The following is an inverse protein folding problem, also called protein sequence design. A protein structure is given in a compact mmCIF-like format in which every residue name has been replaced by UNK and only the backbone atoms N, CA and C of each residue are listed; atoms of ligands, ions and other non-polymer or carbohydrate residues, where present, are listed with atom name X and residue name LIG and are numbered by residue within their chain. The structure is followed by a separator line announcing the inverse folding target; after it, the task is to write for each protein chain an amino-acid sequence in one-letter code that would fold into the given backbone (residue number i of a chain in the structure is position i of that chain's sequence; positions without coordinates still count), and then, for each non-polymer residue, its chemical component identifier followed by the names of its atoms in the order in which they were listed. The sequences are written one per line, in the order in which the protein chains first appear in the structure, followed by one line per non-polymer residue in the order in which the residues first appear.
data_IF_158060093432
#
_entry.id   IF_158060093432
#
_cell.length_a   1.000
_cell.length_b   1.000
_cell.length_c   1.000
_cell.angle_alpha   90.00
_cell.angle_beta   90.00
_cell.angle_gamma   90.00
#
_symmetry.space_group_name_H-M   'P 1'
#
loop_
_entity.id
_entity.type
_entity.pdbx_description
1 polymer ?
#
# COMPACT_ATOMS: atom_id res chain seq x y z
N UNK A 1 -31.01 22.85 -42.54
CA UNK A 1 -29.52 23.12 -41.98
C UNK A 1 -29.48 23.23 -40.72
N UNK A 2 -30.40 24.41 -39.94
CA UNK A 2 -30.59 25.05 -39.05
C UNK A 2 -30.66 24.16 -37.87
N UNK A 3 -31.94 23.04 -38.08
CA UNK A 3 -32.04 22.10 -36.77
C UNK A 3 -31.03 21.19 -36.18
N UNK A 4 -30.07 20.47 -37.79
CA UNK A 4 -29.20 19.74 -37.47
C UNK A 4 -28.21 20.09 -36.81
N UNK A 5 -27.79 21.93 -36.77
CA UNK A 5 -26.66 22.10 -35.94
C UNK A 5 -26.56 22.07 -34.57
N UNK A 6 -28.56 22.51 -34.14
CA UNK A 6 -28.74 22.61 -32.94
C UNK A 6 -28.93 21.47 -32.10
N UNK A 7 -29.29 20.53 -32.52
CA UNK A 7 -29.04 19.27 -32.00
C UNK A 7 -28.07 18.70 -31.46
N UNK A 8 -26.51 18.71 -33.15
CA UNK A 8 -25.12 19.01 -32.15
C UNK A 8 -24.53 19.48 -31.46
N UNK A 9 -25.22 21.02 -31.65
CA UNK A 9 -24.49 21.89 -30.40
C UNK A 9 -25.07 20.72 -28.97
N UNK A 10 -26.24 20.81 -29.35
CA UNK A 10 -27.20 20.04 -27.65
C UNK A 10 -26.74 18.65 -27.62
N UNK A 11 -26.18 18.08 -28.52
CA UNK A 11 -25.61 16.72 -27.87
C UNK A 11 -23.73 16.99 -27.63
N UNK A 12 -22.98 17.85 -27.96
CA UNK A 12 -21.67 17.81 -27.42
C UNK A 12 -22.02 18.71 -26.20
N UNK A 13 -23.26 19.66 -25.73
CA UNK A 13 -22.86 20.34 -24.54
C UNK A 13 -23.12 18.91 -23.49
N UNK A 14 -24.57 18.06 -23.78
CA UNK A 14 -24.59 16.69 -23.11
C UNK A 14 -22.88 16.08 -22.92
N UNK A 15 -22.25 15.99 -23.80
CA UNK A 15 -20.76 14.93 -23.41
C UNK A 15 -20.56 15.64 -22.29
N UNK A 16 -20.22 16.84 -22.61
CA UNK A 16 -19.38 18.13 -21.81
C UNK A 16 -19.83 17.92 -20.56
N UNK A 17 -21.33 17.60 -20.14
CA UNK A 17 -21.92 17.58 -18.61
C UNK A 17 -21.62 16.50 -17.84
N UNK A 18 -21.09 15.33 -18.93
CA UNK A 18 -21.42 14.28 -18.29
C UNK A 18 -19.85 13.88 -17.20
N UNK A 19 -18.56 14.44 -17.65
CA UNK A 19 -17.22 14.48 -16.86
C UNK A 19 -17.47 14.80 -15.67
N UNK A 20 -18.18 14.35 -14.98
CA UNK A 20 -17.89 14.82 -13.08
C UNK A 20 -16.38 14.32 -13.03
N UNK A 21 -15.40 15.16 -13.06
CA UNK A 21 -14.22 14.92 -12.09
C UNK A 21 -14.30 13.95 -11.03
N UNK A 22 -14.49 12.74 -11.36
CA UNK A 22 -14.27 11.93 -10.26
C UNK A 22 -12.79 11.70 -9.86
N UNK A 23 -12.23 12.09 -8.35
CA UNK A 23 -11.15 11.89 -7.78
C UNK A 23 -10.80 10.63 -7.65
N UNK A 24 -9.35 10.29 -8.51
CA UNK A 24 -8.68 9.16 -8.73
C UNK A 24 -7.33 9.32 -8.11
N UNK A 25 -6.92 7.72 -7.44
CA UNK A 25 -5.95 7.49 -6.77
C UNK A 25 -5.13 6.85 -7.99
N UNK A 26 -3.73 7.41 -7.73
CA UNK A 26 -2.84 7.10 -8.40
C UNK A 26 -1.25 6.71 -7.35
N UNK A 27 -0.85 5.91 -7.61
CA UNK A 27 -1.55 4.15 -8.60
C UNK A 27 -2.51 3.75 -7.86
N UNK A 28 -3.32 3.52 -8.84
CA UNK A 28 -4.71 2.73 -8.46
C UNK A 28 -4.86 1.57 -7.46
N UNK A 29 -3.83 1.10 -7.14
CA UNK A 29 -4.16 -0.44 -6.12
C UNK A 29 -3.73 0.20 -4.72
N UNK A 30 -3.48 1.81 -4.60
CA UNK A 30 -3.33 2.44 -3.43
C UNK A 30 -4.46 3.35 -2.73
N UNK A 31 -5.69 3.13 -3.76
CA UNK A 31 -7.15 3.99 -3.19
C UNK A 31 -7.77 3.48 -1.69
N UNK A 32 -7.46 1.99 -1.48
CA UNK A 32 -8.05 2.00 0.29
C UNK A 32 -6.80 1.74 0.96
N UNK A 33 -5.52 1.78 0.52
CA UNK A 33 -4.33 1.26 1.38
C UNK A 33 -2.94 2.11 1.64
N UNK A 34 -2.73 2.40 2.58
CA UNK A 34 -1.49 3.25 2.94
C UNK A 34 -0.27 2.54 1.86
N UNK A 35 0.49 3.97 1.63
CA UNK A 35 1.75 3.37 1.10
C UNK A 35 2.85 2.79 2.18
N UNK A 36 4.02 1.66 1.36
CA UNK A 36 4.59 1.32 2.49
C UNK A 36 5.51 1.98 3.24
N UNK A 37 5.56 3.57 2.92
CA UNK A 37 6.41 4.41 3.26
C UNK A 37 6.35 5.96 3.48
N UNK A 38 6.74 6.41 4.47
CA UNK A 38 6.55 8.19 4.77
C UNK A 38 7.80 8.56 3.83
N UNK A 39 7.82 9.60 3.25
CA UNK A 39 8.53 10.48 2.08
C UNK A 39 8.98 11.53 3.05
N UNK A 40 9.71 12.02 2.97
CA UNK A 40 10.09 13.29 3.73
C UNK A 40 10.52 14.71 2.70
N UNK A 41 10.77 13.77 1.19
CA UNK A 41 10.68 14.76 -0.20
C UNK A 41 9.05 14.52 -0.58
N UNK A 42 9.38 15.43 -1.26
CA UNK A 42 9.50 16.85 -1.20
C UNK A 42 9.41 18.00 0.06
N UNK A 43 8.63 17.75 1.17
CA UNK A 43 7.81 18.94 1.71
C UNK A 43 8.50 18.44 3.59
N UNK A 44 9.65 17.63 3.39
CA UNK A 44 9.86 16.76 5.26
C UNK A 44 11.07 17.35 5.78
N UNK A 45 11.83 18.64 4.41
CA UNK A 45 13.11 18.90 4.77
C UNK A 45 13.09 20.58 5.39
N UNK A 46 14.05 21.13 5.37
CA UNK A 46 14.00 22.67 5.21
C UNK A 46 15.04 23.11 3.86
N UNK A 47 15.16 21.94 3.20
CA UNK A 47 15.87 22.22 1.93
C UNK A 47 14.83 22.39 0.71
N UNK A 48 15.07 23.47 -0.53
CA UNK A 48 14.86 23.39 -1.66
C UNK A 48 15.15 21.99 -2.08
N UNK A 49 14.32 21.62 -3.12
CA UNK A 49 14.26 20.36 -4.26
C UNK A 49 13.42 20.69 -5.38
N UNK A 50 13.87 19.81 -6.43
CA UNK A 50 13.55 19.20 -7.35
C UNK A 50 12.94 17.50 -7.27
N UNK A 51 11.67 17.32 -7.30
CA UNK A 51 11.33 16.42 -6.81
C UNK A 51 10.04 15.77 -8.35
N UNK A 52 10.57 14.76 -9.39
CA UNK A 52 9.68 14.47 -10.03
C UNK A 52 9.41 12.70 -10.11
N UNK A 53 8.08 12.62 -10.35
CA UNK A 53 7.75 11.41 -10.57
C UNK A 53 6.76 10.78 -11.66
N UNK A 54 7.52 9.27 -12.22
CA UNK A 54 6.62 8.77 -13.14
C UNK A 54 6.02 7.99 -12.58
N UNK A 55 4.82 7.43 -13.25
CA UNK A 55 4.00 6.85 -12.89
C UNK A 55 3.68 5.94 -14.52
N UNK A 56 4.20 4.58 -14.70
CA UNK A 56 3.69 3.86 -15.60
C UNK A 56 1.88 3.95 -16.06
N UNK A 57 1.83 3.93 -17.13
CA UNK A 57 0.03 4.02 -18.04
C UNK A 57 -0.05 2.18 -17.18
N UNK A 58 0.03 1.57 -16.65
CA UNK A 58 -0.20 0.35 -15.98
C UNK A 58 -0.70 1.10 -14.38
N UNK A 59 -0.37 1.65 -13.60
CA UNK A 59 -0.49 2.64 -12.49
C UNK A 59 -1.81 3.28 -12.55
N UNK A 60 -2.41 3.60 -13.93
CA UNK A 60 -3.14 4.73 -14.08
C UNK A 60 -4.80 4.35 -14.09
N UNK A 61 -5.82 4.47 -13.26
CA UNK A 61 -6.88 3.88 -13.32
C UNK A 61 -7.65 4.27 -15.31
N UNK A 62 -6.87 4.74 -15.53
CA UNK A 62 -7.99 5.30 -16.62
C UNK A 62 -6.82 4.84 -18.26
N UNK A 63 -7.56 4.82 -19.39
CA UNK A 63 -6.65 3.93 -20.30
C UNK A 63 -7.03 5.30 -21.56
N UNK A 64 -7.49 6.23 -21.50
CA UNK A 64 -7.18 6.88 -22.64
C UNK A 64 -7.38 8.77 -22.19
N UNK A 65 -7.81 9.82 -23.11
CA UNK A 65 -7.02 10.89 -22.80
C UNK A 65 -8.10 11.19 -21.60
N UNK A 66 -7.40 12.32 -20.90
CA UNK A 66 -8.40 13.02 -19.55
C UNK A 66 -8.03 14.39 -19.47
N UNK A 67 -8.54 15.04 -19.05
CA UNK A 67 -8.27 16.50 -18.51
C UNK A 67 -8.33 16.06 -17.15
N UNK A 68 -7.15 16.88 -16.85
CA UNK A 68 -6.78 17.40 -14.98
C UNK A 68 -6.69 18.62 -14.50
N UNK A 69 -7.75 18.85 -13.44
CA UNK A 69 -7.40 20.09 -13.01
C UNK A 69 -6.82 20.51 -11.68
N UNK A 70 -6.13 19.37 -11.14
CA UNK A 70 -5.06 19.11 -9.61
C UNK A 70 -5.37 17.88 -9.13
N UNK A 71 -3.83 17.91 -8.94
CA UNK A 71 -3.50 17.31 -8.11
C UNK A 71 -3.62 17.30 -6.21
N UNK A 72 -4.23 15.40 -5.58
CA UNK A 72 -4.30 16.01 -4.29
C UNK A 72 -3.03 15.03 -3.61
N UNK A 73 -2.19 15.64 -2.40
CA UNK A 73 -1.34 14.74 -1.62
C UNK A 73 -1.85 14.24 -1.36
N UNK A 74 -1.42 13.01 -0.32
CA UNK A 74 -1.72 12.23 0.67
C UNK A 74 -0.52 12.24 2.04
N UNK A 75 -0.81 12.87 3.12
CA UNK A 75 -0.07 12.93 4.31
C UNK A 75 0.45 11.35 4.11
N UNK A 76 1.28 10.90 5.03
CA UNK A 76 1.87 9.77 5.55
C UNK A 76 1.18 9.52 6.78
N UNK A 77 0.39 8.49 7.11
CA UNK A 77 -0.47 8.14 8.58
C UNK A 77 0.74 7.30 9.51
N UNK A 78 1.52 6.94 8.90
CA UNK A 78 2.81 6.48 9.46
C UNK A 78 2.67 5.01 8.77
N UNK A 79 3.82 3.97 9.41
CA UNK A 79 3.69 2.55 9.23
C UNK A 79 1.82 1.56 9.74
N UNK A 80 1.70 0.81 8.47
CA UNK A 80 0.53 0.56 8.59
C UNK A 80 0.71 -0.68 9.25
N UNK A 81 1.89 -0.97 10.16
CA UNK A 81 2.16 -1.95 11.42
C UNK A 81 2.28 -1.14 12.77
N UNK A 82 2.40 0.30 12.16
CA UNK A 82 2.20 0.63 13.80
C UNK A 82 0.42 0.79 14.43
N UNK A 83 0.07 0.47 15.39
CA UNK A 83 -1.66 0.46 15.99
C UNK A 83 -1.81 1.95 15.63
N UNK A 84 -1.27 2.74 15.74
CA UNK A 84 -1.85 4.55 15.58
C UNK A 84 -1.35 5.02 14.72
N UNK A 85 -1.58 5.70 13.65
CA UNK A 85 -1.14 6.85 13.02
C UNK A 85 -0.36 7.89 14.13
N UNK A 86 -0.04 8.36 13.85
CA UNK A 86 0.86 9.59 14.43
C UNK A 86 0.02 11.30 13.89
N UNK A 87 -0.03 11.77 14.97
CA UNK A 87 -0.57 13.37 14.57
C UNK A 87 0.63 14.09 13.62
N UNK A 88 0.19 14.58 12.35
CA UNK A 88 1.43 15.26 11.69
C UNK A 88 0.88 17.40 12.18
N UNK A 89 2.16 17.60 12.54
CA UNK A 89 1.88 19.13 12.97
C UNK A 89 1.70 20.06 11.47
N UNK A 90 0.75 21.14 11.64
CA UNK A 90 0.62 21.60 10.26
C UNK A 90 2.24 21.97 9.94
N UNK A 91 2.60 22.40 8.59
CA UNK A 91 3.94 23.51 8.16
C UNK A 91 3.43 24.61 7.46
N UNK A 92 4.48 26.00 7.52
CA UNK A 92 3.89 26.80 7.05
C UNK A 92 4.00 26.82 5.83
N UNK A 93 4.26 28.30 4.89
CA UNK A 93 4.06 28.20 3.61
C UNK A 93 5.38 28.06 3.08
N UNK A 94 5.03 27.08 1.66
CA UNK A 94 5.68 26.56 0.90
C UNK A 94 5.34 27.44 -0.62
N UNK A 95 7.00 27.60 -1.13
CA UNK A 95 7.05 28.31 -2.55
C UNK A 95 7.44 27.32 -3.07
N UNK A 96 6.66 27.09 -4.49
CA UNK A 96 6.47 26.05 -5.20
C UNK A 96 6.40 26.51 -6.47
N UNK A 97 6.71 25.23 -7.96
CA UNK A 97 6.44 25.09 -8.91
C UNK A 97 5.47 23.88 -9.79
N UNK A 98 4.95 23.47 -10.11
CA UNK A 98 4.32 22.20 -10.91
C UNK A 98 4.25 21.67 -12.30
N UNK A 99 4.93 20.63 -12.98
CA UNK A 99 4.99 20.87 -13.99
C UNK A 99 4.12 19.48 -14.35
N UNK A 100 3.68 19.27 -15.34
CA UNK A 100 2.88 17.79 -15.36
C UNK A 100 3.36 17.52 -17.43
N UNK A 101 3.50 16.39 -17.72
CA UNK A 101 3.88 15.88 -18.61
C UNK A 101 3.16 14.33 -19.03
N UNK A 102 2.62 13.93 -20.33
CA UNK A 102 2.57 12.71 -20.74
C UNK A 102 3.97 11.88 -21.60
N UNK A 103 4.42 11.41 -21.54
CA UNK A 103 5.80 10.88 -21.37
C UNK A 103 6.18 9.42 -21.67
N UNK A 104 7.47 8.87 -22.79
CA UNK A 104 7.29 7.29 -23.17
C UNK A 104 8.32 7.03 -22.45
N UNK A 105 9.04 7.94 -21.12
CA UNK A 105 10.25 6.75 -20.15
C UNK A 105 9.22 6.37 -19.21
N UNK A 106 9.34 5.01 -18.92
CA UNK A 106 8.95 4.62 -17.33
C UNK A 106 9.40 4.35 -16.52
N UNK A 107 9.03 4.06 -15.51
CA UNK A 107 9.81 3.55 -14.21
C UNK A 107 10.98 3.06 -14.34
N UNK A 108 11.35 2.19 -15.70
CA UNK A 108 12.32 1.37 -15.61
C UNK A 108 13.66 1.89 -16.13
N UNK A 109 12.87 2.74 -17.12
CA UNK A 109 13.93 3.12 -17.71
C UNK A 109 14.05 4.99 -17.59
N UNK A 110 13.70 5.70 -16.35
CA UNK A 110 13.57 6.66 -15.92
C UNK A 110 15.10 7.57 -15.66
N UNK A 111 15.67 8.54 -16.53
CA UNK A 111 16.97 9.20 -16.51
C UNK A 111 17.22 9.97 -15.32
N UNK A 112 18.57 10.07 -14.76
CA UNK A 112 18.95 10.72 -13.12
C UNK A 112 18.31 12.49 -13.86
N UNK A 113 18.61 12.70 -15.45
CA UNK A 113 18.94 14.00 -15.83
C UNK A 113 17.14 13.86 -15.48
N UNK A 114 16.57 15.08 -15.12
CA UNK A 114 15.12 15.48 -15.17
C UNK A 114 14.10 15.93 -16.41
N UNK A 115 15.12 16.51 -17.30
CA UNK A 115 14.43 16.81 -18.61
C UNK A 115 14.61 15.66 -20.01
N UNK A 116 15.40 15.04 -19.65
CA UNK A 116 15.33 13.40 -20.54
C UNK A 116 14.03 12.21 -19.85
N UNK A 117 13.39 12.99 -18.74
CA UNK A 117 11.91 12.64 -18.70
C UNK A 117 10.62 12.97 -19.22
N UNK A 118 11.10 13.99 -19.83
CA UNK A 118 9.98 15.38 -19.88
C UNK A 118 9.38 14.89 -21.87
N UNK A 119 7.99 14.72 -21.65
CA UNK A 119 7.77 14.57 -22.54
C UNK A 119 7.57 15.80 -23.59
N UNK A 120 6.84 15.78 -24.84
CA UNK A 120 6.55 17.13 -25.42
C UNK A 120 5.52 17.78 -25.17
N UNK A 121 4.54 17.70 -24.44
CA UNK A 121 3.14 18.27 -23.78
C UNK A 121 3.82 18.82 -22.52
N UNK A 122 5.11 18.62 -21.92
CA UNK A 122 5.52 19.59 -20.75
C UNK A 122 4.94 20.82 -20.58
N UNK A 123 3.75 20.84 -19.54
CA UNK A 123 3.45 21.80 -18.89
C UNK A 123 3.38 22.53 -17.86
N UNK A 124 4.25 23.75 -17.22
CA UNK A 124 3.90 24.28 -16.16
C UNK A 124 2.63 24.79 -15.91
N UNK A 125 1.81 23.78 -15.16
CA UNK A 125 0.58 23.91 -14.28
C UNK A 125 0.35 25.55 -13.45
N UNK A 126 1.87 25.07 -12.50
CA UNK A 126 1.70 26.25 -11.67
C UNK A 126 2.77 26.24 -11.71
N UNK A 127 3.43 27.78 -12.09
CA UNK A 127 4.61 28.42 -11.74
C UNK A 127 4.93 29.32 -10.29
N UNK A 128 3.92 29.60 -10.25
CA UNK A 128 4.46 30.33 -8.75
C UNK A 128 3.43 29.92 -7.70
N UNK A 129 3.47 29.09 -6.84
CA UNK A 129 2.26 28.02 -6.31
C UNK A 129 2.76 28.73 -4.67
N UNK A 130 1.90 28.98 -3.87
CA UNK A 130 1.87 29.07 -2.72
C UNK A 130 1.04 28.21 -1.86
N UNK A 131 1.85 27.23 -1.07
CA UNK A 131 0.79 26.17 -0.15
C UNK A 131 1.10 26.14 1.18
N UNK A 132 0.40 26.39 2.12
CA UNK A 132 0.68 25.82 3.80
C UNK A 132 0.16 24.13 4.04
N UNK A 133 0.71 23.70 4.22
CA UNK A 133 0.69 22.19 4.57
C UNK A 133 -0.68 21.96 6.16
N UNK A 134 -1.34 21.68 6.16
CA UNK A 134 -2.23 21.31 7.38
C UNK A 134 -2.04 20.07 7.95
N UNK A 135 -2.32 20.50 9.46
CA UNK A 135 -2.09 19.69 10.25
C UNK A 135 -3.33 17.96 10.21
N UNK A 136 -2.86 17.33 10.22
CA UNK A 136 -3.18 15.82 9.92
C UNK A 136 -3.06 15.11 11.44
N UNK A 137 -4.79 14.86 11.61
CA UNK A 137 -5.03 14.46 12.72
C UNK A 137 -4.49 12.67 12.62
N UNK A 138 -4.82 12.01 13.76
CA UNK A 138 -4.44 10.46 13.80
C UNK A 138 -5.57 9.98 13.42
N UNK A 139 -5.16 8.96 12.46
CA UNK A 139 -6.41 8.03 11.87
C UNK A 139 -5.99 6.95 12.28
N UNK A 140 -6.80 6.08 12.92
CA UNK A 140 -6.52 5.04 13.13
C UNK A 140 -6.11 3.78 12.73
N UNK A 141 -6.55 3.57 11.31
CA UNK A 141 -6.22 2.37 10.93
C UNK A 141 -6.93 2.94 8.99
N UNK A 142 -5.72 2.85 8.17
CA UNK A 142 -5.78 2.69 6.67
C UNK A 142 -5.27 4.24 6.22
N UNK A 143 -5.41 4.52 4.85
CA UNK A 143 -4.71 5.58 4.45
C UNK A 143 -5.46 6.99 5.18
N UNK A 144 -4.82 8.58 5.30
CA UNK A 144 -5.17 9.31 5.50
C UNK A 144 -6.33 9.75 4.08
N UNK A 145 -6.89 10.69 3.94
CA UNK A 145 -7.65 11.86 2.90
C UNK A 145 -6.51 12.37 2.25
N UNK A 146 -6.52 12.39 1.12
CA UNK A 146 -5.77 13.32 0.22
C UNK A 146 -6.26 14.98 0.09
N UNK A 147 -5.49 15.61 0.88
CA UNK A 147 -6.14 17.23 1.46
C UNK A 147 -5.68 17.74 1.45
N UNK A 148 -4.31 17.69 0.60
CA UNK A 148 -3.21 18.55 0.41
C UNK A 148 -3.35 19.11 -1.44
N UNK A 149 -4.10 20.03 -1.46
CA UNK A 149 -4.45 20.11 -2.54
C UNK A 149 -3.61 20.93 -3.86
N UNK A 150 -3.24 21.09 -4.85
CA UNK A 150 -1.99 21.34 -5.95
C UNK A 150 -3.10 21.76 -7.11
N UNK A 151 -3.98 22.82 -7.03
CA UNK A 151 -5.27 22.97 -8.41
C UNK A 151 -4.44 24.01 -9.49
N UNK A 152 -4.34 23.13 -10.22
CA UNK A 152 -4.08 23.77 -12.01
C UNK A 152 -4.40 25.40 -11.75
N UNK A 153 -3.25 26.36 -12.44
CA UNK A 153 -4.25 27.14 -12.80
C UNK A 153 -4.29 27.14 -14.63
N UNK A 154 -3.98 26.60 -15.05
CA UNK A 154 -4.66 26.06 -16.01
C UNK A 154 -5.17 24.48 -16.54
N UNK A 155 -5.93 23.72 -16.68
CA UNK A 155 -6.58 22.73 -17.10
C UNK A 155 -5.91 22.01 -17.81
N UNK A 156 -5.20 21.04 -17.50
CA UNK A 156 -4.08 20.17 -18.10
C UNK A 156 -4.58 18.56 -19.16
N UNK A 157 -4.31 18.31 -20.21
CA UNK A 157 -5.05 17.17 -20.70
C UNK A 157 -4.28 16.23 -20.90
N UNK A 158 -4.38 14.78 -20.07
CA UNK A 158 -3.59 13.89 -20.10
C UNK A 158 -3.75 12.92 -21.10
N UNK A 159 -2.31 12.71 -22.23
CA UNK A 159 -2.75 11.76 -23.81
C UNK A 159 -3.60 12.10 -24.75
N UNK A 160 -3.24 13.65 -24.74
CA UNK A 160 -3.84 14.12 -26.26
C UNK A 160 -2.47 14.12 -27.63
N UNK A 161 -1.24 13.74 -26.78
CA UNK A 161 -0.02 13.89 -27.74
C UNK A 161 -0.58 12.20 -28.88
N UNK A 162 0.06 12.95 -30.30
CA UNK A 162 -0.68 11.51 -31.11
C UNK A 162 0.52 10.64 -31.35
N UNK A 163 0.46 9.69 -31.49
CA UNK A 163 1.27 8.72 -31.84
C UNK A 163 2.19 9.50 -32.97
N UNK A 164 3.41 9.02 -33.42
CA UNK A 164 3.87 9.41 -34.78
C UNK A 164 3.97 8.48 -35.51
N UNK A 165 4.37 8.47 -36.62
CA UNK A 165 4.97 7.24 -37.65
C UNK A 165 6.42 6.17 -36.89
N UNK A 166 6.18 5.53 -36.34
CA UNK A 166 6.66 4.53 -35.65
C UNK A 166 7.25 4.68 -34.17
N UNK A 167 6.45 5.24 -33.72
CA UNK A 167 6.24 5.93 -32.54
C UNK A 167 5.14 5.90 -31.25
N UNK A 168 4.82 5.14 -30.92
CA UNK A 168 3.47 4.49 -30.35
C UNK A 168 2.83 5.99 -29.19
N UNK A 169 1.97 6.59 -28.77
CA UNK A 169 1.59 7.84 -28.04
C UNK A 169 2.27 7.57 -26.68
N UNK A 170 2.45 8.27 -26.16
CA UNK A 170 2.97 8.63 -24.85
C UNK A 170 1.89 8.59 -23.64
N UNK A 171 2.56 7.35 -22.78
CA UNK A 171 1.05 6.47 -22.11
C UNK A 171 1.39 7.00 -20.70
N UNK A 172 2.39 7.09 -20.05
CA UNK A 172 2.87 7.33 -19.00
C UNK A 172 2.59 9.17 -18.31
N UNK A 173 2.34 9.34 -16.99
CA UNK A 173 1.87 10.19 -16.60
C UNK A 173 3.46 10.47 -15.63
N UNK A 174 3.47 11.86 -15.80
CA UNK A 174 4.95 12.52 -15.22
C UNK A 174 4.49 13.65 -14.35
N UNK A 175 5.06 13.86 -13.22
CA UNK A 175 4.67 15.31 -12.43
C UNK A 175 6.19 15.59 -11.50
N UNK A 176 6.30 16.82 -11.90
CA UNK A 176 7.37 17.31 -11.29
C UNK A 176 6.93 18.58 -10.55
N UNK A 177 7.72 18.43 -9.28
CA UNK A 177 7.57 19.80 -8.31
C UNK A 177 8.93 20.09 -7.77
N UNK A 178 9.29 21.35 -8.19
CA UNK A 178 10.06 22.05 -7.77
C UNK A 178 9.78 22.77 -6.26
N UNK A 179 10.29 22.93 -5.31
CA UNK A 179 10.12 23.57 -4.00
C UNK A 179 11.34 24.97 -4.53
N UNK A 180 10.93 25.69 -4.06
CA UNK A 180 12.06 26.87 -4.12
C UNK A 180 12.47 27.33 -2.62
N UNK A 181 11.48 27.25 -1.52
CA UNK A 181 11.32 27.88 -0.25
C UNK A 181 10.60 27.07 0.45
N UNK A 182 11.01 26.55 1.43
CA UNK A 182 10.03 25.67 2.42
C UNK A 182 10.73 26.09 4.37
N UNK A 183 9.66 25.90 5.43
CA UNK A 183 10.37 26.44 6.70
C UNK A 183 11.01 25.22 7.46
N UNK A 184 11.39 24.93 8.56
CA UNK A 184 11.98 23.94 9.10
C UNK A 184 10.76 23.28 9.28
N UNK A 185 11.18 22.01 9.53
CA UNK A 185 9.72 20.61 10.16
C UNK A 185 9.61 19.74 8.94
N UNK A 186 9.42 18.44 9.98
CA UNK A 186 9.07 17.36 9.33
C UNK A 186 7.90 17.08 9.01
N UNK A 187 7.27 16.96 7.58
CA UNK A 187 6.13 16.58 6.85
C UNK A 187 6.63 15.45 6.13
N UNK A 188 5.79 14.46 6.20
CA UNK A 188 5.38 13.21 5.45
C UNK A 188 4.61 13.24 4.52
N UNK A 189 5.00 12.57 3.51
CA UNK A 189 3.75 12.46 2.43
C UNK A 189 3.72 11.06 2.38
N UNK A 190 2.55 10.04 2.05
CA UNK A 190 2.35 8.99 1.62
C UNK A 190 3.28 8.25 0.64
N UNK A 191 4.17 7.71 0.93
CA UNK A 191 4.83 7.58 -0.66
C UNK A 191 4.97 5.34 -0.89
N UNK A 192 4.85 5.20 -1.91
CA UNK A 192 5.52 3.58 -2.30
C UNK A 192 6.87 3.69 -1.99
N UNK A 193 6.99 2.57 -0.53
CA UNK A 193 7.94 2.01 -0.02
C UNK A 193 8.51 0.99 -0.93
N UNK A 194 9.99 0.73 -0.85
CA UNK A 194 10.32 -0.28 -0.84
C UNK A 194 9.32 -1.58 -0.02
N UNK A 195 8.96 -2.48 -0.77
CA UNK A 195 8.25 -3.44 0.00
C UNK A 195 8.82 -4.00 1.11
N UNK A 196 8.12 -3.87 2.10
CA UNK A 196 8.78 -3.97 3.67
C UNK A 196 7.33 -5.11 4.10
N UNK A 197 7.31 -5.84 3.81
CA UNK A 197 6.51 -6.87 4.60
C UNK A 197 5.94 -5.89 5.50
N UNK A 198 4.71 -5.80 5.78
CA UNK A 198 3.53 -5.27 6.98
C UNK A 198 3.09 -6.74 7.66
N UNK A 199 3.88 -7.05 8.47
CA UNK A 199 3.63 -8.21 9.04
C UNK A 199 3.06 -7.97 10.87
N UNK A 200 2.18 -8.32 11.15
CA UNK A 200 1.56 -7.59 12.84
C UNK A 200 1.23 -9.40 13.04
N UNK A 201 1.22 -9.06 14.39
CA UNK A 201 0.20 -10.69 15.28
C UNK A 201 -1.21 -9.87 15.42
N UNK A 202 -2.11 -10.87 15.30
CA UNK A 202 -3.20 -10.74 15.99
C UNK A 202 -4.14 -11.26 16.61
N UNK A 203 -5.04 -11.28 17.10
CA UNK A 203 -6.18 -12.22 17.68
C UNK A 203 -5.14 -13.11 19.18
N UNK A 204 -4.45 -12.35 19.51
CA UNK A 204 -4.53 -12.61 21.12
C UNK A 204 -5.06 -12.14 21.90
N UNK A 205 -5.92 -13.26 22.39
CA UNK A 205 -7.09 -12.84 23.60
C UNK A 205 -6.54 -14.32 24.36
N UNK A 206 -6.75 -13.78 25.96
CA UNK A 206 -6.61 -14.69 26.75
C UNK A 206 -5.06 -14.72 27.02
N UNK A 207 -4.86 -16.29 28.09
CA UNK A 207 -3.55 -16.51 27.89
C UNK A 207 -3.12 -17.30 27.12
N UNK A 208 -1.55 -17.92 26.14
CA UNK A 208 -1.65 -17.87 24.87
C UNK A 208 -1.38 -19.89 25.30
N UNK A 209 -1.87 -20.23 24.11
CA UNK A 209 -1.99 -21.67 23.60
C UNK A 209 -0.37 -22.20 24.15
N UNK A 210 -0.06 -22.88 25.43
CA UNK A 210 1.39 -23.52 25.34
C UNK A 210 1.92 -25.00 25.50
N UNK A 211 2.86 -25.23 25.16
CA UNK A 211 2.97 -26.30 24.63
C UNK A 211 4.02 -26.62 26.43
N UNK A 212 3.60 -27.79 27.39
CA UNK A 212 4.38 -27.78 28.55
C UNK A 212 5.63 -28.25 27.72
N UNK A 213 6.93 -27.83 29.04
CA UNK A 213 8.02 -27.73 28.71
C UNK A 213 8.27 -27.14 27.79
N UNK A 214 7.85 -26.20 26.71
CA UNK A 214 8.30 -25.49 25.51
C UNK A 214 9.17 -23.99 26.12
N UNK A 215 10.20 -23.78 25.05
CA UNK A 215 10.92 -22.51 25.99
C UNK A 215 10.40 -21.34 25.58
N UNK A 216 8.73 -21.19 25.04
CA UNK A 216 8.07 -20.06 25.17
C UNK A 216 6.27 -20.46 24.21
N UNK A 217 5.89 -19.75 24.23
CA UNK A 217 4.96 -19.82 23.48
C UNK A 217 4.87 -19.69 22.08
N UNK A 218 4.45 -21.07 21.35
CA UNK A 218 4.30 -20.79 19.72
C UNK A 218 3.89 -19.67 18.64
N UNK A 219 4.97 -19.20 18.38
CA UNK A 219 4.88 -17.91 17.33
C UNK A 219 4.78 -17.85 16.06
N UNK A 220 3.89 -17.77 15.53
CA UNK A 220 3.83 -17.26 13.67
C UNK A 220 4.64 -16.31 13.00
N UNK A 221 5.45 -15.96 12.22
CA UNK A 221 6.06 -15.04 11.87
C UNK A 221 6.17 -15.26 10.05
N UNK A 222 6.79 -14.06 9.29
CA UNK A 222 6.32 -14.33 8.13
C UNK A 222 8.37 -13.39 7.50
N UNK A 223 8.35 -13.75 6.77
CA UNK A 223 9.73 -13.13 5.95
C UNK A 223 9.29 -11.59 5.33
N UNK A 224 10.15 -10.81 5.77
CA UNK A 224 10.41 -9.47 5.80
C UNK A 224 9.52 -8.46 4.67
N UNK A 225 10.25 -9.35 3.32
CA UNK A 225 9.09 -9.20 1.95
C UNK A 225 8.23 -10.00 1.44
N UNK A 226 6.72 -9.15 1.37
CA UNK A 226 5.69 -10.17 0.63
C UNK A 226 5.77 -9.67 -0.91
N UNK A 227 6.39 -9.70 -1.58
CA UNK A 227 6.66 -9.04 -2.87
C UNK A 227 6.23 -10.00 -3.78
N UNK A 228 4.86 -9.57 -4.41
CA UNK A 228 3.95 -9.90 -5.43
C UNK A 228 5.56 -10.88 -6.66
N UNK A 229 5.14 -12.22 -6.90
CA UNK A 229 5.73 -12.90 -7.74
C UNK A 229 7.08 -13.62 -6.81
N UNK A 230 7.23 -13.53 -5.82
CA UNK A 230 8.71 -13.92 -4.55
C UNK A 230 7.80 -15.11 -4.10
N UNK A 231 9.23 -15.81 -3.23
CA UNK A 231 8.62 -16.69 -2.46
C UNK A 231 8.09 -16.48 -0.60
N UNK A 232 7.29 -16.35 -0.28
CA UNK A 232 6.90 -16.23 1.25
C UNK A 232 7.48 -17.27 2.20
N UNK A 233 7.83 -16.88 3.22
CA UNK A 233 8.42 -17.74 4.15
C UNK A 233 7.58 -18.11 5.51
N UNK A 234 6.88 -18.54 5.37
CA UNK A 234 6.17 -18.46 7.15
C UNK A 234 7.20 -19.37 8.49
N UNK A 235 7.41 -18.95 9.22
CA UNK A 235 7.80 -19.57 9.97
C UNK A 235 7.10 -19.73 11.37
N UNK A 236 7.65 -20.97 11.92
CA UNK A 236 6.56 -21.52 12.98
C UNK A 236 7.81 -21.46 14.33
N UNK A 237 7.78 -20.90 15.55
CA UNK A 237 9.02 -20.69 16.46
C UNK A 237 7.94 -21.54 17.77
N UNK A 238 9.01 -22.01 18.76
CA UNK A 238 8.39 -22.42 19.70
C UNK A 238 7.28 -23.65 19.44
N UNK A 239 7.52 -24.47 18.59
CA UNK A 239 6.23 -25.46 18.08
C UNK A 239 6.96 -26.63 18.61
N UNK A 240 5.83 -28.01 19.04
CA UNK A 240 6.55 -29.39 19.49
C UNK A 240 7.58 -29.66 18.16
N UNK A 241 8.87 -29.82 19.02
CA UNK A 241 9.92 -30.56 18.26
C UNK A 241 9.66 -31.87 17.12
N UNK A 242 9.85 -31.67 16.06
CA UNK A 242 9.44 -32.90 15.20
C UNK A 242 8.44 -33.16 14.85
N UNK A 243 7.60 -32.30 15.31
CA UNK A 243 6.04 -32.49 14.89
C UNK A 243 5.35 -31.55 13.74
N UNK A 244 4.15 -32.57 13.05
CA UNK A 244 3.48 -31.77 11.70
C UNK A 244 3.17 -30.37 12.53
N UNK A 245 2.63 -29.40 11.56
CA UNK A 245 1.67 -28.75 11.52
C UNK A 245 1.39 -27.71 10.72
N UNK A 246 -0.03 -27.60 10.62
CA UNK A 246 -0.57 -27.21 9.43
C UNK A 246 -1.25 -25.69 9.83
N UNK A 247 0.02 -24.65 8.76
CA UNK A 247 -0.53 -23.49 8.35
C UNK A 247 -1.95 -23.06 7.99
N UNK A 248 -2.53 -22.77 8.32
CA UNK A 248 -4.07 -21.95 8.12
C UNK A 248 -3.58 -20.55 7.32
N UNK A 249 -4.74 -20.53 5.95
CA UNK A 249 -4.31 -19.31 5.12
C UNK A 249 -5.73 -18.91 4.70
N UNK A 250 -6.30 -17.82 5.09
CA UNK A 250 -7.23 -16.94 4.84
C UNK A 250 -6.82 -15.33 4.03
N UNK A 251 -7.64 -14.77 3.31
CA UNK A 251 -8.13 -14.05 2.44
C UNK A 251 -8.86 -12.59 3.54
N UNK A 252 -9.16 -13.23 5.07
CA UNK A 252 -9.93 -12.69 5.88
C UNK A 252 -9.60 -12.75 7.21
N UNK A 253 -10.15 -11.87 8.14
CA UNK A 253 -10.02 -12.40 9.62
C UNK A 253 -10.98 -12.52 10.63
N UNK A 254 -12.51 -11.77 9.66
CA UNK A 254 -13.85 -11.61 10.25
C UNK A 254 -14.25 -13.18 9.96
N UNK A 255 -14.05 -14.07 10.09
CA UNK A 255 -15.16 -15.80 9.90
C UNK A 255 -16.12 -15.84 8.95
N UNK A 256 -16.03 -16.74 8.48
CA UNK A 256 -17.27 -17.34 7.40
C UNK A 256 -16.70 -18.63 7.17
N UNK A 257 -16.38 -19.64 8.09
CA UNK A 257 -16.33 -20.85 7.96
C UNK A 257 -17.01 -22.07 6.72
N UNK A 258 -16.21 -22.00 5.60
CA UNK A 258 -17.10 -22.79 4.04
C UNK A 258 -18.43 -22.51 3.89
N UNK A 259 -18.50 -20.33 4.26
CA UNK A 259 -19.53 -20.31 3.36
C UNK A 259 -20.62 -20.31 4.11
N UNK A 260 -20.95 -20.91 5.32
CA UNK A 260 -21.74 -21.11 6.51
C UNK A 260 -21.94 -19.53 7.13
N UNK A 261 -22.78 -19.66 7.72
CA UNK A 261 -22.86 -18.05 8.91
C UNK A 261 -22.09 -17.71 9.27
N UNK A 262 -21.58 -16.70 9.57
CA UNK A 262 -20.14 -16.27 10.22
C UNK A 262 -19.85 -16.63 12.03
N UNK A 263 -18.94 -17.11 11.92
CA UNK A 263 -18.50 -17.97 13.62
C UNK A 263 -17.87 -16.21 14.04
N UNK A 264 -18.01 -16.03 14.71
CA UNK A 264 -17.10 -14.51 15.54
C UNK A 264 -15.86 -14.81 15.64
N UNK A 265 -15.00 -14.46 14.32
CA UNK A 265 -13.29 -14.88 14.72
C UNK A 265 -12.73 -13.73 16.10
N UNK A 266 -12.09 -13.75 16.95
CA UNK A 266 -11.50 -15.26 17.32
C UNK A 266 -12.19 -16.43 18.51
N UNK A 267 -12.28 -17.56 17.33
CA UNK A 267 -13.15 -18.64 18.26
C UNK A 267 -12.21 -19.56 19.36
N UNK A 268 -12.80 -19.80 20.45
CA UNK A 268 -12.18 -20.64 21.29
C UNK A 268 -12.17 -22.10 20.93
N UNK A 269 -11.57 -22.66 21.02
CA UNK A 269 -11.30 -23.94 20.79
C UNK A 269 -11.11 -25.07 21.75
N UNK A 270 -11.87 -24.15 23.19
CA UNK A 270 -12.71 -24.55 24.10
C UNK A 270 -13.42 -23.92 25.31
N UNK A 271 -14.86 -23.82 24.99
CA UNK A 271 -15.75 -23.00 26.27
C UNK A 271 -16.67 -24.14 26.78
N UNK A 272 -16.61 -24.64 27.84
CA UNK A 272 -17.54 -25.63 28.72
C UNK A 272 -18.48 -24.70 28.82
N UNK A 273 -19.03 -23.16 28.91
CA UNK A 273 -19.93 -22.71 29.26
C UNK A 273 -20.92 -21.79 27.78
N UNK A 274 -20.48 -22.40 26.65
CA UNK A 274 -21.04 -22.21 25.70
C UNK A 274 -21.50 -23.32 24.92
N UNK A 275 -22.11 -24.09 25.10
CA UNK A 275 -22.51 -25.47 24.42
C UNK A 275 -23.16 -25.19 22.45
N UNK A 276 -23.46 -23.99 22.23
CA UNK A 276 -23.66 -23.48 20.85
C UNK A 276 -22.54 -23.66 19.66
N UNK A 277 -21.92 -24.45 19.77
CA UNK A 277 -20.79 -24.86 18.79
C UNK A 277 -22.00 -25.55 17.77
N UNK A 278 -21.63 -24.77 16.48
CA UNK A 278 -22.60 -24.92 15.67
C UNK A 278 -22.67 -26.39 14.83
N UNK A 279 -22.16 -27.53 14.94
CA UNK A 279 -22.02 -28.81 14.75
C UNK A 279 -21.49 -29.53 15.79
N UNK A 280 -23.04 -30.60 15.74
CA UNK A 280 -22.85 -31.69 16.92
C UNK A 280 -22.03 -32.82 16.68
N UNK A 281 -21.19 -32.28 15.09
CA UNK A 281 -20.08 -33.87 14.96
C UNK A 281 -19.00 -33.15 15.90
N UNK A 282 -18.48 -31.53 16.02
CA UNK A 282 -17.51 -30.96 16.94
C UNK A 282 -17.61 -31.27 18.51
N UNK A 283 -19.14 -31.13 18.97
CA UNK A 283 -19.49 -31.63 20.44
C UNK A 283 -19.41 -32.66 21.00
N UNK A 284 -19.42 -33.73 19.49
CA UNK A 284 -18.99 -35.41 20.15
C UNK A 284 -17.03 -35.80 20.28
N UNK A 285 -16.66 -34.64 19.76
CA UNK A 285 -14.97 -34.68 19.48
C UNK A 285 -14.47 -34.50 21.02
N UNK A 286 -15.46 -34.17 21.42
CA UNK A 286 -14.78 -33.39 23.31
C UNK A 286 -13.45 -32.26 23.09
N UNK A 287 -13.62 -31.69 22.75
CA UNK A 287 -12.74 -30.42 21.84
C UNK A 287 -12.34 -30.27 23.23
N UNK A 288 -10.99 -30.38 23.62
CA UNK A 288 -10.26 -29.66 24.74
C UNK A 288 -9.14 -28.87 24.58
N UNK A 289 -8.96 -28.03 24.18
CA UNK A 289 -7.90 -27.35 24.24
C UNK A 289 -7.99 -26.14 24.65
N UNK A 290 -7.96 -25.86 26.28
CA UNK A 290 -8.08 -24.60 26.67
C UNK A 290 -6.79 -23.33 26.71
N UNK A 291 -7.01 -22.33 26.44
CA UNK A 291 -6.09 -21.42 26.05
C UNK A 291 -5.85 -21.33 25.01
N UNK A 292 -6.20 -21.97 23.47
CA UNK A 292 -6.09 -22.21 22.12
C UNK A 292 -7.25 -21.69 21.73
N UNK A 293 -6.70 -20.50 20.50
CA UNK A 293 -7.84 -19.86 19.55
C UNK A 293 -7.99 -20.21 18.20
N UNK A 294 -8.60 -20.00 17.67
CA UNK A 294 -9.12 -20.03 16.21
C UNK A 294 -8.93 -18.90 15.96
N UNK A 295 -8.27 -18.25 15.33
CA UNK A 295 -7.86 -17.08 14.67
C UNK A 295 -8.37 -16.59 13.12
N UNK A 296 -8.43 -17.43 12.22
CA UNK A 296 -9.00 -17.47 10.95
C UNK A 296 -9.17 -19.00 10.83
N UNK A 297 -10.36 -18.89 9.81
CA UNK A 297 -10.96 -19.69 9.02
C UNK A 297 -10.30 -20.38 8.02
N UNK A 298 -9.44 -21.76 7.62
CA UNK A 298 -8.57 -21.72 6.51
C UNK A 298 -9.46 -21.95 4.98
N UNK A 299 -9.04 -20.89 4.51
CA UNK A 299 -9.38 -21.28 2.74
C UNK A 299 -8.77 -22.24 2.24
N UNK A 300 -6.86 -22.00 2.52
CA UNK A 300 -5.92 -22.60 2.17
C UNK A 300 -5.12 -23.01 3.13
N UNK A 301 -4.78 -24.82 3.15
CA UNK A 301 -4.08 -25.10 4.23
C UNK A 301 -2.77 -25.82 3.54
N UNK A 302 -2.11 -25.40 4.55
CA UNK A 302 -0.14 -25.38 4.19
C UNK A 302 0.58 -26.50 5.05
N UNK A 303 0.98 -28.18 4.89
CA UNK A 303 1.56 -28.96 5.81
C UNK A 303 3.29 -28.66 6.12
N UNK A 304 3.73 -28.38 7.15
CA UNK A 304 4.98 -28.33 7.42
C UNK A 304 5.49 -29.17 8.46
N UNK A 305 6.61 -29.08 8.65
CA UNK A 305 7.37 -29.96 9.77
C UNK A 305 8.00 -29.29 10.79
N UNK A 306 8.26 -29.16 12.18
CA UNK A 306 9.17 -28.57 13.24
C UNK A 306 10.45 -29.47 13.18
N UNK A 307 11.62 -28.39 13.28
CA UNK A 307 12.93 -29.62 13.69
C UNK A 307 12.98 -29.92 14.92
N UNK A 308 14.00 -30.13 15.43
CA UNK A 308 14.49 -30.45 16.90
C UNK A 308 14.25 -29.83 18.00
N UNK A 309 14.22 -28.56 17.67
CA UNK A 309 13.77 -27.39 18.47
C UNK A 309 12.45 -26.35 18.46
N UNK A 310 11.66 -27.18 17.88
CA UNK A 310 10.33 -26.75 17.49
C UNK A 310 10.20 -25.76 16.39
N UNK A 311 10.88 -25.48 15.42
CA UNK A 311 10.95 -24.45 14.45
C UNK A 311 10.78 -24.85 13.61
N UNK A 312 9.65 -24.17 12.02
CA UNK A 312 8.96 -25.12 11.12
C UNK A 312 9.15 -24.20 9.72
N UNK A 313 9.27 -24.20 8.83
CA UNK A 313 8.72 -23.39 7.69
C UNK A 313 7.77 -23.95 6.55
N UNK A 314 7.30 -23.22 6.16
CA UNK A 314 6.18 -23.39 5.04
C UNK A 314 6.68 -22.05 3.75
N UNK A 315 6.83 -22.83 2.88
CA UNK A 315 7.36 -21.09 1.93
C UNK A 315 6.29 -21.58 0.56
N UNK A 316 5.97 -20.39 0.46
CA UNK A 316 4.82 -20.09 -0.18
C UNK A 316 4.81 -19.09 -1.53
N UNK A 317 4.51 -19.81 -2.56
CA UNK A 317 5.02 -18.58 -3.93
C UNK A 317 3.58 -17.59 -3.86
N UNK A 318 3.90 -16.54 -4.03
CA UNK A 318 3.01 -15.07 -3.98
C UNK A 318 2.60 -15.54 -5.43
N UNK A 319 1.28 -14.56 -5.42
CA UNK A 319 0.61 -14.73 -7.06
C UNK A 319 1.25 -13.06 -7.74
N UNK A 320 2.21 -13.71 -8.75
CA UNK A 320 3.08 -12.48 -9.35
C UNK A 320 1.87 -11.45 -9.98
N UNK A 321 0.82 -11.47 -10.30
CA UNK A 321 -0.18 -10.65 -10.26
C UNK A 321 -0.48 -9.41 -10.01
N UNK A 322 -0.58 -8.37 -10.35
CA UNK A 322 -0.36 -7.00 -10.23
C UNK A 322 -1.79 -6.62 -9.53
N UNK A 323 -2.49 -6.92 -9.58
CA UNK A 323 -3.78 -7.15 -8.72
C UNK A 323 -3.74 -7.83 -7.19
N UNK A 324 -3.22 -8.37 -7.35
CA UNK A 324 -2.73 -9.11 -5.65
C UNK A 324 -2.23 -8.51 -5.13
N UNK A 325 -1.24 -7.02 -5.53
CA UNK A 325 -0.70 -6.08 -4.57
C UNK A 325 -1.61 -5.07 -3.81
N UNK A 326 -1.44 -4.70 -2.43
CA UNK A 326 -2.54 -4.77 -1.55
C UNK A 326 -3.56 -5.70 -0.73
N UNK A 327 -3.47 -7.03 -1.27
CA UNK A 327 -4.09 -7.99 -0.98
C UNK A 327 -3.46 -8.25 0.48
N UNK A 328 -4.45 -8.36 1.55
CA UNK A 328 -3.87 -8.80 2.89
C UNK A 328 -4.02 -10.41 3.15
N UNK A 329 -3.19 -11.38 3.37
CA UNK A 329 -3.11 -12.54 3.92
C UNK A 329 -3.03 -13.02 5.08
N UNK A 330 -4.19 -13.56 5.66
CA UNK A 330 -3.79 -13.48 7.38
C UNK A 330 -3.55 -15.36 7.42
N UNK A 331 -2.60 -15.90 8.65
CA UNK A 331 -2.30 -16.59 8.70
C UNK A 331 -2.65 -17.71 10.29
N UNK A 332 -2.55 -18.41 10.37
CA UNK A 332 -1.99 -19.25 11.86
C UNK A 332 -1.89 -20.55 11.58
N UNK A 333 -0.79 -20.81 12.66
CA UNK A 333 -0.39 -22.46 12.49
C UNK A 333 -1.26 -23.10 13.70
N UNK A 334 -1.49 -24.55 13.49
CA UNK A 334 -2.21 -25.46 14.36
C UNK A 334 -0.88 -26.64 14.37
N UNK A 335 -0.41 -27.04 15.29
CA UNK A 335 0.59 -27.57 15.78
C UNK A 335 0.35 -28.93 16.68
N UNK A 336 0.58 -30.11 15.72
CA UNK A 336 0.41 -31.12 16.77
C UNK A 336 1.36 -31.18 18.19
N UNK A 337 0.62 -31.24 19.14
CA UNK A 337 1.33 -31.65 20.43
C UNK A 337 0.42 -32.89 21.10
N UNK A 338 1.02 -34.02 21.64
CA UNK A 338 0.62 -34.96 22.30
C UNK A 338 0.29 -34.47 23.89
N UNK A 339 1.22 -33.83 24.23
CA UNK A 339 0.92 -33.54 25.82
C UNK A 339 0.51 -32.27 25.81
N UNK A 340 -0.07 -31.60 25.04
CA UNK A 340 -0.46 -30.35 25.56
C UNK A 340 -1.97 -30.26 26.01
N UNK A 341 -2.65 -31.05 25.54
CA UNK A 341 -4.07 -31.14 25.85
C UNK A 341 -4.99 -32.02 24.98
N UNK A 342 -6.00 -32.40 25.52
CA UNK A 342 -7.04 -33.61 25.02
C UNK A 342 -6.90 -33.60 23.58
N UNK A 343 -6.78 -32.59 22.74
CA UNK A 343 -6.88 -32.66 20.92
C UNK A 343 -5.72 -32.62 20.18
N UNK A 344 -4.50 -32.89 21.44
CA UNK A 344 -3.04 -32.90 21.16
C UNK A 344 -2.87 -32.02 20.07
N UNK A 345 -3.35 -30.46 19.79
CA UNK A 345 -2.97 -29.68 18.80
C UNK A 345 -2.82 -28.13 20.37
N UNK A 346 -1.76 -27.08 19.66
CA UNK A 346 -1.74 -26.20 20.14
C UNK A 346 -1.50 -25.23 18.79
N UNK A 347 -2.04 -23.89 19.08
CA UNK A 347 -2.21 -22.78 18.19
C UNK A 347 -1.42 -21.39 18.36
N UNK A 348 -0.62 -21.24 17.24
CA UNK A 348 -0.29 -19.93 17.49
C UNK A 348 -1.15 -18.34 17.62
N UNK A 349 -0.61 -17.22 17.28
CA UNK A 349 -1.57 -16.29 17.40
C UNK A 349 -2.17 -15.81 15.36
N UNK A 350 -3.00 -15.16 15.68
CA UNK A 350 -2.64 -15.04 14.00
C UNK A 350 -1.65 -14.20 13.43
N UNK A 351 -1.30 -14.19 12.19
CA UNK A 351 -0.48 -12.89 11.38
C UNK A 351 -0.94 -12.57 9.64
N UNK A 352 -0.94 -11.12 9.97
CA UNK A 352 -1.48 -11.11 8.37
C UNK A 352 -0.51 -10.10 8.52
N UNK A 353 -0.23 -10.14 6.52
CA UNK A 353 0.87 -9.69 5.77
C UNK A 353 0.18 -9.23 4.59
N UNK A 354 0.56 -8.20 4.18
CA UNK A 354 0.34 -7.55 2.52
C UNK A 354 1.08 -7.36 1.95
N UNK A 355 0.29 -8.32 0.44
CA UNK A 355 1.62 -8.46 -0.92
C UNK A 355 1.65 -7.06 -0.97
N UNK A 356 3.43 -6.64 -1.38
CA UNK A 356 3.14 -5.68 -1.53
C UNK A 356 3.97 -5.95 -3.43
N UNK A 357 4.34 -5.25 -4.54
CA UNK A 357 4.77 -5.01 -5.36
C UNK A 357 5.81 -4.02 -6.33
N UNK A 358 6.31 -4.43 -7.18
CA UNK A 358 7.11 -3.55 -8.15
C UNK A 358 5.87 -2.78 -8.78
N UNK A 359 5.35 -1.62 -8.10
CA UNK A 359 4.68 -0.86 -8.75
C UNK A 359 5.45 0.12 -9.68
N UNK A 360 4.95 0.15 -11.11
CA UNK A 360 5.78 0.94 -12.28
C UNK A 360 5.68 2.51 -11.96
N UNK A 361 6.68 2.54 -10.70
CA UNK A 361 6.47 4.15 -10.37
C UNK A 361 8.17 4.26 -10.38
N UNK A 362 8.48 5.33 -10.87
CA UNK A 362 10.19 6.01 -10.37
C UNK A 362 9.94 7.35 -9.54
N UNK A 363 10.90 7.72 -8.64
CA UNK A 363 11.26 9.18 -8.52
C UNK A 363 12.37 9.44 -8.65
N UNK A 364 12.79 10.43 -9.03
CA UNK A 364 14.16 11.65 -9.07
C UNK A 364 13.99 12.92 -8.41
N UNK A 365 15.14 12.95 -7.63
CA UNK A 365 15.33 14.03 -6.58
C UNK A 365 16.68 14.40 -6.44
N UNK A 366 16.34 15.87 -6.01
CA UNK A 366 17.65 16.43 -6.00
C UNK A 366 17.24 17.84 -5.12
N UNK A 367 18.07 17.89 -3.58
CA UNK A 367 18.25 18.75 -2.95
C UNK A 367 19.14 19.95 -3.56
N UNK A 368 18.63 20.99 -3.31
CA UNK A 368 19.67 22.36 -3.47
C UNK A 368 19.69 23.49 -2.47
N UNK A 369 20.22 24.33 -2.39
CA UNK A 369 20.28 25.43 -1.70
C UNK A 369 20.53 26.71 -1.96
N UNK A 370 19.38 27.79 -2.22
CA UNK A 370 19.52 28.62 -2.98
C UNK A 370 20.30 30.00 -2.42
N UNK A 371 20.19 29.94 -0.82
CA UNK A 371 20.43 30.49 -0.17
C UNK A 371 21.51 30.41 0.29
N UNK A 372 22.96 29.19 0.27
CA UNK A 372 23.80 28.93 -0.27
C UNK A 372 24.79 30.66 -0.59
N UNK A 373 26.06 30.26 0.19
CA UNK A 373 27.38 31.19 -0.34
C UNK A 373 28.31 30.44 -1.16
N UNK A 374 28.57 30.48 -2.12
CA UNK A 374 27.63 30.80 -3.49
C UNK A 374 26.34 29.79 -3.49
N UNK A 375 25.29 31.08 -3.97
CA UNK A 375 24.01 30.07 -4.02
C UNK A 375 24.12 28.35 -5.27
N UNK A 376 23.76 27.92 -4.68
CA UNK A 376 23.43 26.31 -5.16
C UNK A 376 22.79 26.64 -6.64
N UNK A 377 23.00 26.37 -8.01
CA UNK A 377 21.37 26.81 -9.14
C UNK A 377 20.80 25.34 -8.83
N UNK A 378 19.60 25.46 -9.83
CA UNK A 378 18.95 24.47 -9.64
C UNK A 378 19.39 23.03 -10.67
N UNK A 379 18.95 21.98 -9.56
CA UNK A 379 19.30 21.06 -10.32
C UNK A 379 19.24 20.28 -11.27
N UNK A 380 20.39 20.08 -12.31
CA UNK A 380 20.10 19.15 -13.80
C UNK A 380 19.55 17.92 -13.67
N UNK A 381 20.63 17.10 -12.77
CA UNK A 381 20.29 15.82 -12.28
C UNK A 381 19.91 15.80 -10.97
N UNK A 382 19.25 13.93 -10.60
CA UNK A 382 18.83 13.56 -9.44
C UNK A 382 19.12 12.27 -8.90
N UNK A 383 19.10 11.75 -7.91
CA UNK A 383 19.06 10.32 -7.50
C UNK A 383 17.70 9.49 -8.13
N UNK A 384 17.98 8.52 -8.96
CA UNK A 384 16.96 7.91 -9.12
C UNK A 384 16.48 7.02 -8.49
N UNK A 385 14.87 6.61 -8.01
CA UNK A 385 14.61 5.75 -6.89
C UNK A 385 13.35 5.19 -7.53
N UNK A 386 13.60 3.67 -7.85
CA UNK A 386 12.32 2.79 -8.64
C UNK A 386 11.54 2.31 -7.65
N UNK A 387 10.51 2.01 -7.74
CA UNK A 387 9.33 1.08 -6.65
C UNK A 387 9.11 2.63 -5.84
N UNK A 388 9.44 3.77 -6.26
CA UNK A 388 9.13 4.83 -4.94
C UNK A 388 8.43 5.88 -5.41
N UNK A 389 7.72 6.71 -5.05
CA UNK A 389 6.86 7.91 -5.62
C UNK A 389 5.48 7.88 -4.52
N UNK A 390 5.07 9.28 -4.41
CA UNK A 390 4.25 9.75 -3.56
C UNK A 390 2.71 9.40 -4.27
N UNK A 391 1.97 8.59 -3.12
CA UNK A 391 0.14 8.45 -3.26
C UNK A 391 -0.73 9.37 -3.94
N UNK A 392 -1.39 10.00 -4.77
CA UNK A 392 -1.71 10.92 -5.18
C UNK A 392 -3.53 10.81 -5.42
N UNK A 393 -4.14 11.66 -5.59
CA UNK A 393 -5.75 12.01 -6.44
C UNK A 393 -5.28 13.18 -7.25
N UNK A 394 -6.15 12.32 -8.71
CA UNK A 394 -6.17 13.25 -9.86
C UNK A 394 -7.36 13.76 -9.81
N UNK A 395 -7.27 15.52 -10.03
CA UNK A 395 -8.88 15.63 -10.00
C UNK A 395 -9.00 16.09 -11.22
#
# INVERSE_FOLDING_TARGET
MRSELLRLVCVLSTLICAATSQNVTVPSVMDTVEGGSGSSVPFGSNLSCRYQVIYDAAELPWSGPRLINGISLRADNGSPLLAAGTATAAKGFIDYALLVSTTHVNSATASGTFEDNWGEDATWVIQNGRIQLPAQPVVPIGPRAANIDLMFTTPWFFGLTPARMGVPAPTNLLIELRVFSQPSGSYRLDNLGSCVAVASPFGQRGPACVIPNAPGVPTLTGSTSMQAGANFVWTVENGTPNAPFLLAVNLSNQGGLFGQAAFPLPYPMFDPANPSLPSLALQSLRWSAPDCWLNIDPIVTLLGLSNAVGTGTVTWLLPAGRQFVGTTFYGQAIISSQTANALQVVTTQGYESTICGPLGVARIYAFYNPNANPPQPLPAAGAVQYGQGFVLEVR
#
